data_IF_900305337231
#
_entry.id   IF_900305337231
#
_cell.length_a   1.000
_cell.length_b   1.000
_cell.length_c   1.000
_cell.angle_alpha   90.00
_cell.angle_beta   90.00
_cell.angle_gamma   90.00
#
_symmetry.space_group_name_H-M   'P 1'
#
loop_
_entity.id
_entity.type
_entity.pdbx_description
1 polymer ?
#
# COMPACT_ATOMS: atom_id res chain seq x y z
N UNK A 1 -6.34 25.69 2.31
CA UNK A 1 -6.49 24.07 2.55
C UNK A 1 -5.68 23.47 2.19
N UNK A 2 -4.32 23.00 2.99
CA UNK A 2 -3.25 22.87 2.57
C UNK A 2 -3.63 21.15 2.87
N UNK A 3 -3.30 20.51 1.81
CA UNK A 3 -3.31 19.12 1.17
C UNK A 3 -1.74 18.64 2.06
N UNK A 4 -2.13 18.34 3.05
CA UNK A 4 -0.77 17.72 3.36
C UNK A 4 -0.24 15.97 2.80
N UNK A 5 0.68 16.45 1.78
CA UNK A 5 1.22 14.91 1.29
C UNK A 5 2.78 14.84 2.35
N UNK A 6 2.08 13.87 3.04
CA UNK A 6 3.58 13.61 4.34
C UNK A 6 4.72 12.77 3.40
N UNK A 7 5.44 13.72 3.23
CA UNK A 7 7.24 12.75 2.62
C UNK A 7 7.20 12.27 3.82
N UNK A 8 6.97 10.86 3.83
CA UNK A 8 7.48 10.31 4.94
C UNK A 8 9.09 10.07 4.85
N UNK A 9 9.58 10.91 6.32
CA UNK A 9 11.15 10.47 5.83
C UNK A 9 11.59 8.95 6.21
N UNK A 10 12.39 8.61 5.45
CA UNK A 10 12.46 7.28 5.85
C UNK A 10 13.54 7.18 6.61
N UNK A 11 13.00 6.38 7.92
CA UNK A 11 13.88 5.79 8.08
C UNK A 11 14.52 4.71 8.07
N UNK A 12 15.71 4.33 7.73
CA UNK A 12 16.81 3.60 7.46
C UNK A 12 16.25 2.02 8.36
N UNK A 13 15.09 1.11 8.00
CA UNK A 13 15.05 0.10 8.10
C UNK A 13 16.15 -1.19 8.02
N UNK A 14 17.00 -1.25 9.33
CA UNK A 14 17.97 -2.50 8.97
C UNK A 14 17.37 -3.45 7.76
N UNK A 15 17.54 -3.43 6.30
CA UNK A 15 18.05 -4.71 6.01
C UNK A 15 17.78 -5.76 6.97
N UNK A 16 16.73 -6.34 6.82
CA UNK A 16 16.40 -7.92 7.10
C UNK A 16 16.48 -8.68 5.47
N UNK A 17 17.51 -9.40 5.49
CA UNK A 17 17.92 -10.49 4.09
C UNK A 17 16.70 -10.62 3.41
N UNK A 18 16.50 -10.37 2.20
CA UNK A 18 15.40 -10.56 1.66
C UNK A 18 15.46 -11.85 1.33
N UNK A 19 14.65 -12.63 2.22
CA UNK A 19 13.90 -13.69 1.47
C UNK A 19 13.17 -13.37 0.53
N UNK A 20 12.93 -13.12 -0.63
CA UNK A 20 11.79 -12.83 -1.83
C UNK A 20 11.61 -14.14 -2.60
N UNK A 21 10.36 -14.57 -2.55
CA UNK A 21 9.89 -15.58 -3.13
C UNK A 21 9.44 -15.28 -4.88
N UNK A 22 9.44 -15.46 -5.41
CA UNK A 22 9.14 -15.22 -7.47
C UNK A 22 7.89 -16.04 -7.53
N UNK A 23 6.82 -15.59 -7.56
CA UNK A 23 5.78 -15.79 -8.25
C UNK A 23 4.91 -15.52 -9.31
N UNK A 24 4.63 -16.06 -10.40
CA UNK A 24 4.00 -15.46 -11.40
C UNK A 24 4.64 -14.42 -12.16
N UNK A 25 6.34 -14.73 -12.05
CA UNK A 25 6.85 -13.41 -12.56
C UNK A 25 7.11 -12.22 -11.69
N UNK A 26 6.37 -12.31 -10.09
CA UNK A 26 6.12 -10.91 -9.24
C UNK A 26 7.34 -11.57 -8.40
N UNK A 27 8.29 -10.81 -7.69
CA UNK A 27 9.05 -10.42 -6.67
C UNK A 27 7.88 -10.52 -5.29
N UNK A 28 7.82 -11.35 -4.34
CA UNK A 28 7.18 -10.99 -3.25
C UNK A 28 7.97 -11.09 -1.75
N UNK A 29 8.63 -10.12 -1.16
CA UNK A 29 8.51 -10.27 0.62
C UNK A 29 7.31 -9.61 1.49
N UNK A 30 7.72 -10.20 2.60
CA UNK A 30 6.58 -9.73 3.96
C UNK A 30 7.33 -9.38 4.76
N UNK A 31 7.08 -7.97 5.89
CA UNK A 31 7.62 -7.94 6.93
C UNK A 31 6.59 -8.40 8.20
N UNK A 32 6.77 -8.75 9.46
CA UNK A 32 5.95 -8.87 10.41
C UNK A 32 5.51 -7.55 11.39
N UNK A 33 4.34 -7.83 11.59
CA UNK A 33 4.06 -6.57 12.42
C UNK A 33 4.60 -6.12 13.53
N UNK A 34 5.33 -7.28 13.98
CA UNK A 34 6.47 -6.79 15.41
C UNK A 34 7.21 -5.60 15.66
N UNK A 35 7.74 -5.51 14.79
CA UNK A 35 9.07 -4.30 13.98
C UNK A 35 7.70 -2.87 13.66
N UNK A 36 6.66 -2.87 13.85
CA UNK A 36 5.53 -1.86 12.90
C UNK A 36 5.57 -0.70 14.28
N UNK A 37 5.54 0.00 13.69
CA UNK A 37 5.22 1.20 14.49
C UNK A 37 3.92 1.63 15.01
N UNK A 38 3.67 1.41 16.15
CA UNK A 38 2.43 1.84 16.75
C UNK A 38 2.20 3.38 16.10
N UNK A 39 0.64 4.27 16.15
CA UNK A 39 0.23 3.42 15.92
C UNK A 39 -0.78 3.31 14.91
N UNK A 40 0.26 3.40 13.89
CA UNK A 40 -0.32 3.63 12.50
C UNK A 40 0.09 1.98 11.40
N UNK A 41 -0.22 1.15 12.27
CA UNK A 41 -0.06 -0.08 11.65
C UNK A 41 1.74 -0.15 11.07
N UNK A 42 1.52 -0.94 9.63
CA UNK A 42 3.01 -1.17 9.21
C UNK A 42 3.35 0.03 7.88
N UNK A 43 4.23 -0.10 7.44
CA UNK A 43 4.52 1.21 6.04
C UNK A 43 5.41 0.25 5.30
N UNK A 44 5.26 0.88 4.10
CA UNK A 44 6.84 0.10 3.71
C UNK A 44 8.27 0.36 3.97
N UNK A 45 9.20 -0.44 3.25
CA UNK A 45 10.55 0.14 3.50
C UNK A 45 10.90 0.76 2.62
N UNK A 46 10.21 0.56 0.78
CA UNK A 46 10.73 0.69 -0.45
C UNK A 46 10.85 2.06 -0.51
N UNK A 47 12.00 2.37 -0.97
CA UNK A 47 11.99 3.98 -1.32
C UNK A 47 11.55 4.45 -2.51
N UNK A 48 10.92 5.72 -3.10
CA UNK A 48 10.64 6.20 -4.10
C UNK A 48 8.67 5.72 -4.13
N UNK A 49 8.52 5.34 -3.19
CA UNK A 49 6.94 5.00 -2.96
C UNK A 49 5.78 6.02 -2.68
N UNK A 50 4.92 5.98 -3.18
CA UNK A 50 3.62 6.93 -2.62
C UNK A 50 2.84 6.25 -1.81
N UNK A 51 2.37 6.67 -0.79
CA UNK A 51 1.68 5.94 0.24
C UNK A 51 0.26 6.70 0.77
N UNK A 52 -0.88 5.28 0.45
CA UNK A 52 -2.05 5.92 1.38
C UNK A 52 -2.12 5.10 2.06
N UNK A 53 -2.74 5.76 3.24
CA UNK A 53 -2.74 5.71 4.80
C UNK A 53 -3.87 5.86 4.95
N UNK A 54 -4.71 5.94 4.33
CA UNK A 54 -6.14 6.61 4.97
C UNK A 54 -6.67 7.65 5.97
N UNK A 55 -5.40 7.90 6.75
CA UNK A 55 -5.78 8.76 7.75
C UNK A 55 -6.27 10.55 7.69
N UNK A 56 -7.20 10.44 6.34
CA UNK A 56 -7.47 11.79 5.78
C UNK A 56 -9.00 11.21 6.38
N UNK A 57 -9.22 12.63 6.78
CA UNK A 57 -10.98 12.66 6.29
C UNK A 57 -11.74 12.46 5.38
N UNK A 58 -11.01 12.59 3.83
CA UNK A 58 -11.42 12.55 2.28
C UNK A 58 -11.29 11.32 2.07
N UNK A 59 -11.77 9.77 2.41
CA UNK A 59 -11.93 8.92 2.13
C UNK A 59 -11.03 8.01 1.36
N UNK A 60 -10.74 6.99 1.44
CA UNK A 60 -9.93 6.21 -0.62
C UNK A 60 -10.08 7.29 -1.46
N UNK A 61 -8.71 8.08 -1.96
CA UNK A 61 -9.24 8.50 -2.90
C UNK A 61 -9.53 8.01 -4.20
N UNK A 62 -10.21 8.86 -4.52
CA UNK A 62 -11.41 8.83 -5.99
C UNK A 62 -10.80 9.55 -6.98
N UNK A 63 -9.52 10.05 -7.24
CA UNK A 63 -8.76 10.63 -7.81
C UNK A 63 -7.50 10.88 -7.82
N UNK A 64 -6.69 11.55 -8.79
CA UNK A 64 -5.17 11.49 -9.25
C UNK A 64 -5.15 10.34 -9.70
N UNK A 65 -3.45 10.23 -9.24
CA UNK A 65 -2.67 8.99 -10.02
C UNK A 65 -3.59 7.73 -9.36
N UNK A 66 -3.81 7.25 -8.04
CA UNK A 66 -4.10 6.02 -7.64
C UNK A 66 -5.64 6.79 -7.57
N UNK A 67 -6.43 5.77 -7.86
CA UNK A 67 -7.75 5.94 -7.60
C UNK A 67 -8.42 4.60 -7.43
N UNK A 68 -9.52 4.67 -6.48
CA UNK A 68 -9.78 3.77 -5.66
C UNK A 68 -11.44 3.83 -5.63
N UNK A 69 -11.73 2.30 -6.08
CA UNK A 69 -13.06 1.89 -7.24
C UNK A 69 -13.68 0.80 -6.46
N UNK A 70 -14.71 1.03 -5.25
CA UNK A 70 -15.42 -0.22 -4.56
C UNK A 70 -16.55 -0.40 -5.16
N UNK A 71 -16.92 -2.02 -5.03
CA UNK A 71 -18.18 -1.88 -5.69
C UNK A 71 -18.96 -2.45 -4.47
N UNK A 72 -19.74 -1.74 -3.85
CA UNK A 72 -20.63 -1.36 -2.82
C UNK A 72 -19.84 -0.75 -1.93
N UNK A 73 -20.55 -0.81 -0.22
CA UNK A 73 -19.94 0.38 0.58
C UNK A 73 -18.55 -0.67 1.50
N UNK A 74 -17.40 -0.06 0.59
CA UNK A 74 -16.29 -0.10 1.44
C UNK A 74 -16.29 1.19 2.27
N UNK A 75 -15.52 0.57 3.64
CA UNK A 75 -15.62 1.76 4.48
C UNK A 75 -14.40 1.90 4.81
N UNK A 76 -13.76 2.92 5.25
CA UNK A 76 -12.74 3.14 6.41
C UNK A 76 -13.54 3.19 8.10
N UNK A 77 -12.66 1.94 8.49
CA UNK A 77 -13.23 1.79 9.33
C UNK A 77 -12.05 2.11 10.74
N UNK A 78 -12.43 2.87 11.53
CA UNK A 78 -11.25 3.12 12.79
C UNK A 78 -12.29 2.23 14.51
N UNK A 79 -10.88 1.02 14.68
CA UNK A 79 -11.08 0.34 15.55
C UNK A 79 -12.15 -1.07 14.91
N UNK A 80 -12.35 -2.12 15.68
CA UNK A 80 -12.97 -3.34 15.36
C UNK A 80 -14.18 -2.97 15.39
N UNK A 81 -15.44 -3.57 14.53
CA UNK A 81 -16.85 -3.57 13.96
C UNK A 81 -17.34 -4.94 13.95
N UNK A 82 -17.91 -5.57 15.12
CA UNK A 82 -18.27 -6.92 15.20
C UNK A 82 -19.05 -7.33 13.46
N UNK A 83 -18.73 -8.35 13.23
CA UNK A 83 -19.45 -8.78 11.93
C UNK A 83 -19.02 -8.01 10.43
N UNK A 84 -18.24 -6.46 10.55
CA UNK A 84 -17.61 -6.12 9.46
C UNK A 84 -16.28 -5.85 9.54
N UNK A 85 -15.48 -5.82 10.67
CA UNK A 85 -14.16 -5.56 10.40
C UNK A 85 -13.35 -5.96 11.82
N UNK A 86 -12.40 -6.38 11.51
CA UNK A 86 -10.69 -6.65 12.54
C UNK A 86 -10.03 -5.52 12.66
N UNK A 87 -9.91 -4.41 13.47
CA UNK A 87 -8.73 -3.56 13.46
C UNK A 87 -7.22 -4.75 13.36
N UNK A 88 -6.65 -4.25 12.07
CA UNK A 88 -5.07 -4.57 12.02
C UNK A 88 -4.61 -4.92 13.05
N UNK A 89 -3.64 -5.44 13.07
CA UNK A 89 -2.33 -5.53 14.61
C UNK A 89 -1.89 -4.02 14.72
N UNK A 90 -1.79 -3.38 16.30
CA UNK A 90 -0.99 -2.11 16.38
C UNK A 90 -1.53 -1.02 15.13
N UNK A 91 -2.73 -1.47 15.00
CA UNK A 91 -2.95 -0.27 14.08
C UNK A 91 -4.58 0.34 14.70
N UNK A 92 -3.89 1.73 15.45
CA UNK A 92 -5.47 2.83 15.45
C UNK A 92 -6.02 3.65 14.68
N UNK A 93 -5.50 3.66 13.45
CA UNK A 93 -6.10 4.84 12.22
C UNK A 93 -7.26 4.34 11.72
N UNK A 94 -7.71 4.91 10.76
CA UNK A 94 -8.25 4.95 9.58
C UNK A 94 -7.71 3.25 8.87
N UNK A 95 -8.41 2.62 8.52
CA UNK A 95 -7.94 1.58 7.38
C UNK A 95 -8.80 0.96 6.66
N UNK A 96 -8.72 0.76 4.91
CA UNK A 96 -9.68 0.18 4.41
C UNK A 96 -10.49 -1.67 4.86
N UNK A 97 -11.79 -1.75 4.73
CA UNK A 97 -12.10 -3.00 4.79
C UNK A 97 -12.96 -2.95 3.72
N UNK A 98 -13.12 -4.49 2.98
CA UNK A 98 -13.85 -5.00 1.98
C UNK A 98 -14.93 -6.29 3.20
N UNK A 99 -16.08 -6.04 2.99
CA UNK A 99 -16.88 -6.93 3.36
C UNK A 99 -16.99 -8.52 2.34
N UNK A 100 -18.07 -9.02 2.95
CA UNK A 100 -18.20 -10.64 2.17
C UNK A 100 -18.61 -10.34 0.92
N UNK A 101 -17.98 -10.77 -0.29
CA UNK A 101 -18.23 -10.44 -1.73
C UNK A 101 -17.56 -9.13 -2.48
N UNK A 102 -17.23 -8.46 -1.68
CA UNK A 102 -16.71 -6.80 -2.13
C UNK A 102 -15.21 -7.22 -2.47
N UNK A 103 -15.00 -5.83 -3.28
CA UNK A 103 -14.16 -5.28 -3.37
C UNK A 103 -13.60 -4.45 -4.06
N UNK A 104 -12.35 -3.41 -4.28
CA UNK A 104 -11.98 -2.42 -4.40
C UNK A 104 -11.04 -2.56 -5.55
N UNK A 105 -11.08 -2.21 -6.63
CA UNK A 105 -10.43 -1.80 -7.84
C UNK A 105 -9.49 -0.59 -8.09
N UNK A 106 -8.64 -0.69 -7.79
CA UNK A 106 -7.61 0.59 -7.58
C UNK A 106 -6.49 0.76 -9.52
N UNK A 107 -7.00 1.47 -9.86
CA UNK A 107 -6.66 2.04 -11.21
C UNK A 107 -5.48 3.12 -10.93
N UNK A 108 -4.19 2.78 -11.41
CA UNK A 108 -2.97 3.80 -11.83
C UNK A 108 -3.20 4.48 -13.02
N UNK A 109 -2.75 5.78 -12.91
CA UNK A 109 -2.61 6.74 -14.09
C UNK A 109 -1.36 6.43 -14.95
N UNK A 110 -0.95 5.18 -14.86
CA UNK A 110 0.26 4.52 -15.74
C UNK A 110 0.75 3.13 -14.82
N UNK A 111 1.75 2.69 -15.77
CA UNK A 111 2.26 1.66 -15.19
C UNK A 111 3.47 2.30 -13.69
N UNK A 112 2.84 1.02 -12.40
CA UNK A 112 3.67 0.96 -11.75
C UNK A 112 4.37 -0.43 -11.51
N UNK A 113 5.63 -0.12 -11.04
CA UNK A 113 6.31 -1.88 -10.73
C UNK A 113 6.17 -2.25 -9.28
N UNK A 114 5.92 -1.49 -8.41
CA UNK A 114 5.46 -2.21 -6.94
C UNK A 114 4.03 -1.48 -6.54
N UNK A 115 3.49 -2.75 -5.91
CA UNK A 115 2.53 -2.32 -4.84
C UNK A 115 2.72 -2.65 -3.49
N UNK A 116 2.41 -2.49 -2.43
CA UNK A 116 2.21 -2.61 -1.29
C UNK A 116 0.99 -2.65 -0.32
N UNK A 117 1.21 -3.16 0.46
CA UNK A 117 -0.24 -3.05 1.83
C UNK A 117 0.34 -3.99 3.11
N UNK A 118 -0.37 -3.35 4.35
CA UNK A 118 -0.35 -3.69 5.10
C UNK A 118 -1.88 -4.47 5.69
N UNK A 119 -1.71 -6.16 4.97
CA UNK A 119 -2.56 -6.88 5.47
C UNK A 119 -3.52 -7.24 6.88
N UNK A 120 -3.88 -7.06 7.44
CA UNK A 120 -4.76 -7.65 8.80
C UNK A 120 -5.31 -8.66 8.60
N UNK A 121 -4.70 -9.41 9.29
CA UNK A 121 -5.41 -11.23 9.31
C UNK A 121 -5.53 -11.64 8.02
N UNK A 122 -4.51 -12.03 7.71
CA UNK A 122 -4.14 -13.18 6.71
C UNK A 122 -5.06 -14.18 6.39
N UNK A 123 -5.87 -13.75 5.65
CA UNK A 123 -7.42 -15.21 5.55
C UNK A 123 -7.19 -15.46 4.11
N UNK A 124 -7.46 -16.67 4.05
CA UNK A 124 -7.41 -17.70 2.86
C UNK A 124 -8.67 -17.21 1.97
N UNK A 125 -9.45 -16.33 2.22
CA UNK A 125 -10.19 -16.22 1.26
C UNK A 125 -10.37 -14.57 1.10
N UNK A 126 -9.06 -13.61 1.02
CA UNK A 126 -8.66 -12.38 0.70
C UNK A 126 -7.73 -12.87 -0.26
N UNK A 127 -7.66 -11.89 -1.68
CA UNK A 127 -6.82 -11.77 -2.31
C UNK A 127 -6.72 -10.26 -2.83
N UNK A 128 -5.26 -10.51 -3.40
CA UNK A 128 -5.00 -9.31 -4.68
C UNK A 128 -4.30 -9.83 -5.82
N UNK A 129 -4.95 -9.16 -6.69
CA UNK A 129 -4.99 -9.71 -8.16
C UNK A 129 -4.29 -7.99 -8.90
N UNK A 130 -3.19 -8.74 -10.09
CA UNK A 130 -2.43 -7.63 -10.42
C UNK A 130 -3.00 -7.25 -12.45
N UNK A 131 -3.58 -6.29 -12.60
CA UNK A 131 -3.37 -6.43 -14.13
C UNK A 131 -2.80 -5.32 -14.95
N UNK A 132 -2.95 -5.57 -16.04
CA UNK A 132 -1.99 -4.42 -17.45
C UNK A 132 -3.18 -4.78 -18.01
N UNK A 133 -3.84 -3.56 -18.59
CA UNK A 133 -4.58 -3.49 -19.41
C UNK A 133 -5.81 -4.37 -20.13
N UNK A 134 -6.43 -4.48 -18.44
CA UNK A 134 -7.50 -5.36 -17.95
C UNK A 134 -7.24 -7.08 -17.78
N UNK A 135 -5.73 -7.22 -18.46
CA UNK A 135 -5.33 -8.55 -18.68
C UNK A 135 -5.10 -8.66 -17.16
N UNK A 136 -5.38 -10.03 -16.81
CA UNK A 136 -5.01 -10.41 -15.47
C UNK A 136 -3.12 -11.15 -15.93
N UNK A 137 -1.80 -10.76 -14.36
CA UNK A 137 -1.19 -10.99 -14.72
C UNK A 137 -0.93 -12.08 -13.35
N UNK A 138 -1.15 -11.63 -12.35
CA UNK A 138 -1.32 -12.67 -11.42
C UNK A 138 -2.34 -12.66 -9.94
N UNK A 139 -2.30 -13.53 -9.29
CA UNK A 139 -3.42 -13.10 -8.03
C UNK A 139 -3.22 -14.04 -7.01
N UNK A 140 -2.80 -12.96 -5.89
CA UNK A 140 -2.25 -13.64 -4.43
C UNK A 140 -3.06 -14.21 -3.11
N UNK A 141 -3.60 -15.24 -2.98
CA UNK A 141 -4.36 -15.44 -1.92
C UNK A 141 -3.86 -15.15 -0.65
N UNK A 142 -4.31 -15.21 0.27
CA UNK A 142 -4.19 -15.04 1.81
C UNK A 142 -3.19 -16.58 2.08
N UNK A 143 -3.56 -17.74 1.61
CA UNK A 143 -2.33 -19.12 1.53
C UNK A 143 -1.42 -18.90 1.55
N UNK A 144 -1.19 -18.22 0.32
CA UNK A 144 0.49 -17.73 -0.47
C UNK A 144 0.85 -17.23 0.20
N UNK A 145 0.60 -15.95 0.96
CA UNK A 145 1.39 -15.26 1.97
C UNK A 145 1.63 -15.82 3.04
N UNK A 146 0.28 -16.30 3.49
CA UNK A 146 0.75 -17.39 4.97
C UNK A 146 1.95 -18.36 4.95
N UNK A 147 2.36 -18.88 3.50
CA UNK A 147 3.18 -19.66 3.34
C UNK A 147 4.70 -18.97 3.05
N UNK A 148 4.48 -18.04 2.86
CA UNK A 148 5.53 -17.14 2.46
C UNK A 148 6.15 -16.56 3.63
N UNK A 149 5.14 -15.95 4.55
CA UNK A 149 5.14 -15.33 6.14
C UNK A 149 6.07 -17.26 6.94
N UNK A 150 5.42 -18.34 6.86
CA UNK A 150 6.16 -19.64 7.45
C UNK A 150 7.64 -19.56 6.78
N UNK A 151 7.86 -19.40 5.85
CA UNK A 151 8.63 -19.80 5.06
C UNK A 151 10.18 -18.52 5.58
N UNK A 152 9.63 -17.53 5.64
CA UNK A 152 10.54 -16.38 5.66
C UNK A 152 10.91 -16.32 7.22
N UNK A 153 10.05 -16.73 8.08
CA UNK A 153 10.48 -16.78 9.70
C UNK A 153 10.39 -18.00 10.38
N UNK A 154 10.52 -19.09 8.93
CA UNK A 154 10.70 -20.23 10.23
C UNK A 154 9.71 -20.93 10.92
N UNK A 155 8.64 -21.31 10.74
CA UNK A 155 7.64 -21.37 11.71
C UNK A 155 6.84 -22.87 11.41
N UNK A 156 6.61 -23.01 12.27
CA UNK A 156 6.35 -24.71 12.11
C UNK A 156 5.18 -25.20 11.46
N UNK A 157 4.22 -24.12 10.96
CA UNK A 157 3.36 -24.18 10.47
C UNK A 157 2.83 -22.61 9.48
N UNK A 158 2.05 -22.61 8.53
CA UNK A 158 1.63 -21.47 7.86
C UNK A 158 0.42 -20.81 9.29
N UNK A 159 0.60 -19.86 9.23
CA UNK A 159 -0.47 -18.88 10.66
C UNK A 159 -1.64 -18.21 9.63
N UNK A 160 -2.61 -17.70 9.99
CA UNK A 160 -4.10 -17.15 9.31
C UNK A 160 -5.07 -16.82 10.38
N UNK A 161 -5.83 -15.83 9.88
CA UNK A 161 -6.73 -16.05 10.42
C UNK A 161 -6.99 -15.17 12.20
N UNK A 162 -5.77 -14.47 12.35
CA UNK A 162 -5.86 -13.83 13.17
C UNK A 162 -5.66 -12.25 13.65
N UNK A 163 -6.29 -11.59 13.84
CA UNK A 163 -6.22 -10.08 14.24
C UNK A 163 -5.70 -9.51 15.15
N UNK A 164 -5.11 -10.37 15.96
CA UNK A 164 -4.11 -10.26 17.21
C UNK A 164 -2.95 -10.76 16.93
N UNK A 165 -2.23 -11.70 16.08
CA UNK A 165 -0.50 -12.52 15.89
C UNK A 165 -0.07 -11.46 14.87
N UNK A 166 1.15 -11.06 15.38
CA UNK A 166 2.34 -10.69 14.50
C UNK A 166 2.82 -11.02 13.18
N UNK A 167 2.09 -12.63 12.94
CA UNK A 167 2.37 -13.53 11.50
C UNK A 167 1.39 -13.27 10.98
N UNK A 168 0.55 -13.29 11.16
CA UNK A 168 -1.17 -12.46 10.62
C UNK A 168 -1.33 -11.56 10.12
N UNK A 169 -0.69 -10.26 10.40
CA UNK A 169 -1.35 -9.33 10.42
C UNK A 169 0.50 -8.85 9.82
N UNK A 170 0.65 -8.35 8.29
CA UNK A 170 1.77 -8.45 7.47
C UNK A 170 1.94 -7.36 6.92
N UNK A 171 2.89 -6.88 6.66
CA UNK A 171 3.53 -5.22 5.49
C UNK A 171 3.42 -6.50 4.16
N UNK A 172 3.17 -6.56 3.03
CA UNK A 172 3.33 -7.40 2.08
C UNK A 172 4.11 -6.61 0.94
N UNK A 173 4.77 -6.82 0.16
CA UNK A 173 5.61 -5.97 -1.07
C UNK A 173 5.55 -7.09 -2.14
N UNK A 174 4.59 -6.37 -3.63
CA UNK A 174 4.61 -6.90 -4.73
C UNK A 174 5.21 -6.08 -5.73
N UNK A 175 6.59 -6.71 -6.09
CA UNK A 175 7.39 -6.43 -7.17
C UNK A 175 7.04 -6.93 -8.18
N UNK A 176 7.18 -5.92 -9.56
CA UNK A 176 6.72 -6.74 -11.13
C UNK A 176 8.11 -7.04 -10.95
N UNK A 177 8.82 -8.62 -11.49
CA UNK A 177 9.77 -8.53 -11.98
C UNK A 177 10.66 -8.44 -12.94
N UNK A 178 9.69 -7.67 -14.16
CA UNK A 178 10.22 -7.31 -15.29
C UNK A 178 9.03 -6.45 -16.07
N UNK A 179 9.39 -5.65 -17.16
CA UNK A 179 8.54 -4.89 -17.65
C UNK A 179 7.56 -5.37 -18.30
N UNK A 180 7.37 -6.45 -18.53
CA UNK A 180 6.20 -7.32 -18.71
C UNK A 180 4.84 -7.84 -18.00
N UNK A 181 5.88 -7.37 -16.29
CA UNK A 181 4.77 -7.73 -14.88
C UNK A 181 4.89 -6.19 -14.32
N UNK A 182 5.16 -5.21 -14.73
CA UNK A 182 4.62 -3.81 -14.76
C UNK A 182 2.84 -3.88 -14.97
N UNK A 183 2.10 -3.03 -13.94
CA UNK A 183 0.79 -3.35 -13.81
C UNK A 183 0.34 -2.07 -14.30
N UNK A 184 -1.08 -1.79 -13.82
CA UNK A 184 -1.69 -0.40 -13.88
C UNK A 184 -2.69 -0.77 -13.35
N UNK A 185 -3.47 -1.77 -12.71
CA UNK A 185 -4.45 -2.30 -11.89
C UNK A 185 -4.22 -2.74 -11.25
N UNK A 186 -5.10 -2.92 -9.63
CA UNK A 186 -4.33 -3.69 -8.59
C UNK A 186 -6.27 -3.75 -7.91
N UNK A 187 -6.59 -5.47 -8.06
CA UNK A 187 -7.72 -5.72 -7.50
C UNK A 187 -7.70 -6.48 -6.03
N UNK A 188 -8.48 -5.53 -4.83
CA UNK A 188 -8.49 -6.38 -3.42
C UNK A 188 -9.96 -6.83 -3.72
N UNK A 189 -9.66 -8.51 -2.70
CA UNK A 189 -11.13 -8.61 -3.01
C UNK A 189 -11.48 -9.73 -2.08
N UNK A 190 -12.39 -9.64 -1.52
CA UNK A 190 -12.50 -10.98 -0.11
C UNK A 190 -13.96 -11.63 -0.67
N UNK A 191 -14.05 -12.89 -0.70
CA UNK A 191 -14.94 -14.25 -0.15
C UNK A 191 -15.74 -14.57 1.08
N UNK A 192 -14.89 -13.88 2.34
CA UNK A 192 -15.49 -14.04 3.26
C UNK A 192 -15.36 -12.89 4.18
N UNK A 193 -15.29 -12.90 5.60
CA UNK A 193 -15.77 -11.61 6.30
C UNK A 193 -15.58 -10.44 6.06
N UNK A 194 -14.50 -10.40 6.02
CA UNK A 194 -13.51 -8.95 5.39
C UNK A 194 -12.38 -9.18 5.13
N UNK A 195 -11.86 -8.53 4.29
CA UNK A 195 -10.14 -7.93 4.33
C UNK A 195 -9.98 -7.06 4.35
N UNK A 196 -9.09 -6.23 5.43
CA UNK A 196 -8.86 -5.40 6.23
C UNK A 196 -7.09 -5.12 5.65
N UNK A 197 -7.33 -3.88 4.88
CA UNK A 197 -5.77 -3.19 4.51
C UNK A 197 -5.79 -1.90 5.00
N UNK A 198 -4.36 -1.55 5.25
CA UNK A 198 -3.81 -0.36 5.19
C UNK A 198 -2.38 0.39 4.47
N UNK A 199 -1.80 1.06 4.66
CA UNK A 199 -0.93 2.38 4.42
C UNK A 199 -0.79 1.33 2.64
N UNK A 200 -1.31 1.11 2.23
CA UNK A 200 -0.75 0.61 0.73
C UNK A 200 0.37 1.46 -0.09
N UNK A 201 1.00 1.57 -0.88
CA UNK A 201 2.21 1.82 -1.25
C UNK A 201 2.09 1.77 -3.08
N UNK A 202 2.55 2.61 -3.60
CA UNK A 202 2.83 2.38 -5.04
C UNK A 202 4.59 2.95 -5.59
N UNK A 203 4.66 2.40 -6.36
CA UNK A 203 5.83 3.42 -7.10
C UNK A 203 5.74 2.99 -8.72
N UNK A 204 4.93 4.12 -9.07
CA UNK A 204 5.44 4.82 -11.01
C UNK A 204 6.44 4.25 -11.51
N UNK A 205 6.26 3.72 -12.45
CA UNK A 205 7.42 3.23 -13.48
C UNK A 205 8.20 4.36 -14.09
N UNK A 206 7.24 5.64 -14.36
CA UNK A 206 8.18 6.94 -14.44
C UNK A 206 7.53 7.62 -13.32
N UNK A 207 8.52 8.94 -13.25
CA UNK A 207 8.05 9.99 -11.90
C UNK A 207 7.13 10.56 -12.15
N UNK A 208 5.98 10.59 -10.88
CA UNK A 208 4.79 11.26 -11.45
C UNK A 208 5.36 12.56 -10.67
N UNK A 209 4.55 13.80 -11.13
CA UNK A 209 5.05 14.97 -10.68
C UNK A 209 4.16 15.30 -9.13
N UNK A 210 4.98 14.59 -8.27
CA UNK A 210 3.99 15.30 -6.63
C UNK A 210 4.04 16.74 -6.70
N UNK A 211 2.28 16.63 -6.38
CA UNK A 211 1.73 18.20 -6.71
C UNK A 211 2.72 19.09 -5.66
N UNK A 212 3.59 18.99 -4.50
CA UNK A 212 4.65 20.07 -3.77
C UNK A 212 5.03 19.81 -4.40
N UNK A 213 5.97 19.15 -5.43
CA UNK A 213 7.43 19.49 -5.90
C UNK A 213 7.26 21.01 -7.06
N UNK A 214 6.37 20.85 -7.95
CA UNK A 214 5.96 21.69 -8.94
C UNK A 214 5.75 23.08 -8.23
N UNK A 215 5.12 23.15 -7.34
CA UNK A 215 4.74 24.19 -6.71
C UNK A 215 6.42 24.98 -5.70
N UNK A 216 7.23 23.91 -5.32
CA UNK A 216 8.14 24.35 -4.71
C UNK A 216 9.20 25.03 -6.03
N UNK A 217 9.55 24.34 -6.97
CA UNK A 217 10.40 24.75 -8.33
C UNK A 217 9.53 25.96 -9.05
N UNK A 218 8.23 26.13 -8.58
CA UNK A 218 7.72 27.58 -9.36
C UNK A 218 8.04 28.54 -8.51
N UNK A 219 7.76 28.22 -7.04
CA UNK A 219 7.90 29.40 -5.60
C UNK A 219 9.79 29.51 -5.90
N UNK A 220 10.58 28.62 -5.84
CA UNK A 220 11.93 29.06 -6.28
C UNK A 220 11.87 30.02 -7.02
N UNK A 221 12.01 29.31 -8.76
CA UNK A 221 12.23 30.41 -9.74
C UNK A 221 11.61 31.94 -9.50
N UNK A 222 9.91 31.95 -8.95
CA UNK A 222 9.93 33.30 -8.45
C UNK A 222 10.79 34.11 -7.81
N UNK A 223 11.29 33.03 -6.62
CA UNK A 223 12.33 34.21 -5.59
C UNK A 223 13.24 34.37 -6.63
N UNK A 224 14.27 33.49 -7.15
CA UNK A 224 15.23 33.41 -7.88
C UNK A 224 14.68 35.23 -9.12
N UNK A 225 13.81 34.74 -9.62
CA UNK A 225 13.24 36.19 -10.75
C UNK A 225 13.28 37.63 -9.73
N UNK A 226 12.69 37.29 -8.52
CA UNK A 226 12.67 38.39 -8.22
C UNK A 226 14.24 39.23 -7.12
N UNK A 227 14.58 38.28 -7.24
CA UNK A 227 16.04 38.08 -6.45
C UNK A 227 16.86 39.30 -7.87
N UNK A 228 16.63 38.38 -9.00
CA UNK A 228 17.49 39.65 -10.22
C UNK A 228 17.22 40.49 -10.13
N UNK A 229 15.57 40.78 -10.25
CA UNK A 229 15.10 42.02 -10.65
C UNK A 229 15.33 43.45 -9.63
N UNK A 230 15.58 43.16 -8.43
CA UNK A 230 16.27 43.87 -7.14
C UNK A 230 17.61 44.26 -7.30
N UNK A 231 18.75 42.96 -8.27
CA UNK A 231 19.96 43.49 -7.89
C UNK A 231 20.31 44.56 -9.68
N UNK A 232 19.63 44.33 -10.67
CA UNK A 232 19.46 45.30 -11.82
C UNK A 232 18.83 46.68 -11.52
N UNK A 233 18.58 47.09 -10.32
CA UNK A 233 17.92 48.37 -10.10
C UNK A 233 18.43 49.35 -8.67
N UNK A 234 19.51 48.38 -8.16
CA UNK A 234 20.54 48.98 -7.44
C UNK A 234 22.06 49.39 -8.50
#
# INVERSE_FOLDING_TARGET
MKVLIAASLGILSASVGVSSVSAAGFNLDVTSSENCLSPNGCTTGVAHTVTIDFNSNLGAPSTGFAQYSPNGTTQLFTGSQSGLSATPFKNTTPYLSLPTNKSAVISFGGLVDYFGLYWGSVDTYNSVEFKKGGVSLATFGGQQIANLVQSKFNLPSPQFASWTSNFTNVYVDFFAGSEAKQFDTVVLKSTGIAFETDNHAYRAVKPVPVPGMVLGVIAAAGAFAAKRKKAAKA
#
